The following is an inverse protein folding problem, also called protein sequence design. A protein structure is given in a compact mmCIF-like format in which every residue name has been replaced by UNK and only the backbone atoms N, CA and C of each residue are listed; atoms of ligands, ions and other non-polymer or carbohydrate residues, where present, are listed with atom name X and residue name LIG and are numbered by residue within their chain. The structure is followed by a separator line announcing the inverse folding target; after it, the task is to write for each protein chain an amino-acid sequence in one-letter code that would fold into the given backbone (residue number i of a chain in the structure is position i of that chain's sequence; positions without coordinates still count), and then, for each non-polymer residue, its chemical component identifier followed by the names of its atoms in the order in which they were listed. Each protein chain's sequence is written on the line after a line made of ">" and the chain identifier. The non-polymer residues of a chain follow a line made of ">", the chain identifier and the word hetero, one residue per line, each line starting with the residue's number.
data_IF_621701696979
#
_entry.id   IF_621701696979
#
_cell.length_a   1.000
_cell.length_b   1.000
_cell.length_c   1.000
_cell.angle_alpha   90.00
_cell.angle_beta   90.00
_cell.angle_gamma   90.00
#
_symmetry.space_group_name_H-M   'P 1'
#
loop_
_entity.id
_entity.type
_entity.pdbx_description
1 polymer ?
#
# COMPACT_ATOMS: atom_id res chain seq x y z
N UNK A 1 -0.82 2.61 -23.67
CA UNK A 1 -0.58 2.13 -22.28
C UNK A 1 1.14 2.80 -22.48
N UNK A 2 0.96 3.55 -21.29
CA UNK A 2 2.46 4.63 -21.27
C UNK A 2 2.70 4.13 -20.20
N UNK A 3 4.22 4.14 -19.43
CA UNK A 3 4.78 3.38 -18.52
C UNK A 3 6.21 5.26 -17.97
N UNK A 4 5.93 5.64 -17.14
CA UNK A 4 6.89 6.27 -15.95
C UNK A 4 7.73 5.29 -15.50
N UNK A 5 8.83 4.93 -16.44
CA UNK A 5 9.96 3.25 -15.30
C UNK A 5 11.31 4.22 -15.29
N UNK A 6 11.88 5.35 -15.11
CA UNK A 6 13.13 6.41 -14.47
C UNK A 6 13.96 5.59 -14.50
N UNK A 7 14.61 4.40 -15.30
CA UNK A 7 15.60 3.98 -14.81
C UNK A 7 17.08 4.95 -15.23
N UNK A 8 18.32 4.62 -13.90
CA UNK A 8 18.82 5.39 -14.51
C UNK A 8 20.56 4.65 -14.74
N UNK A 9 21.28 5.14 -14.18
CA UNK A 9 23.01 4.80 -14.28
C UNK A 9 23.45 3.71 -13.67
N UNK A 10 22.66 3.23 -12.49
CA UNK A 10 23.04 2.44 -11.44
C UNK A 10 23.03 0.86 -12.35
N UNK A 11 24.04 -0.17 -11.87
CA UNK A 11 24.57 -1.39 -12.89
C UNK A 11 22.96 -2.08 -13.16
N UNK A 12 21.84 -1.94 -12.02
CA UNK A 12 20.66 -2.88 -12.23
C UNK A 12 19.63 -2.01 -12.81
N UNK A 13 19.92 -0.87 -13.09
CA UNK A 13 18.63 0.28 -14.16
C UNK A 13 17.44 0.78 -13.24
N UNK A 14 17.25 0.25 -12.44
CA UNK A 14 16.12 0.18 -11.58
C UNK A 14 16.33 0.59 -10.11
N UNK A 15 17.43 0.50 -9.05
CA UNK A 15 18.28 0.51 -7.90
C UNK A 15 18.05 -0.49 -7.39
N UNK A 16 16.46 -0.78 -7.20
CA UNK A 16 16.30 -1.86 -6.54
C UNK A 16 16.03 -3.06 -7.59
N UNK A 17 15.96 -4.56 -7.19
CA UNK A 17 16.22 -5.27 -8.22
C UNK A 17 14.65 -5.81 -8.36
N UNK A 18 13.84 -5.93 -8.01
CA UNK A 18 12.44 -5.95 -7.77
C UNK A 18 11.48 -4.86 -8.77
N UNK A 19 12.32 -3.97 -8.84
CA UNK A 19 11.80 -2.61 -10.05
C UNK A 19 11.75 -3.20 -10.70
N UNK A 20 12.59 -3.85 -11.34
CA UNK A 20 13.07 -4.51 -12.51
C UNK A 20 11.92 -5.61 -13.28
N UNK A 21 10.98 -6.10 -12.60
CA UNK A 21 9.52 -6.70 -12.10
C UNK A 21 8.59 -6.19 -12.48
N UNK A 22 8.84 -4.60 -11.88
CA UNK A 22 7.14 -3.86 -12.74
C UNK A 22 7.39 -3.06 -13.95
N UNK A 23 8.67 -3.05 -14.19
CA UNK A 23 8.95 -2.34 -15.51
C UNK A 23 8.77 -4.01 -16.76
N UNK A 24 9.25 -4.85 -16.40
CA UNK A 24 8.96 -6.22 -17.30
C UNK A 24 7.48 -6.40 -17.32
N UNK A 25 6.22 -6.23 -16.00
CA UNK A 25 5.32 -6.15 -16.11
C UNK A 25 4.48 -5.56 -16.98
N UNK A 26 4.83 -3.96 -16.68
CA UNK A 26 4.44 -2.83 -17.57
C UNK A 26 4.93 -3.44 -18.92
N UNK A 27 5.32 -3.85 -19.51
CA UNK A 27 5.75 -4.38 -21.13
C UNK A 27 4.56 -5.54 -21.48
N UNK A 28 4.69 -6.68 -20.42
CA UNK A 28 3.94 -7.54 -20.77
C UNK A 28 2.57 -7.09 -20.48
N UNK A 29 1.70 -6.25 -19.76
CA UNK A 29 0.33 -5.64 -19.51
C UNK A 29 -0.23 -4.47 -21.29
N UNK A 30 0.88 -3.96 -21.16
CA UNK A 30 1.10 -3.29 -22.40
C UNK A 30 1.25 -4.07 -23.75
N UNK A 31 1.61 -5.77 -23.92
CA UNK A 31 1.18 -6.57 -25.24
C UNK A 31 -0.17 -6.97 -24.90
N UNK A 32 -0.45 -8.00 -23.67
CA UNK A 32 -1.73 -8.37 -23.41
C UNK A 32 -2.48 -7.98 -22.15
N UNK A 33 -3.15 -6.98 -21.73
CA UNK A 33 -3.79 -6.72 -20.44
C UNK A 33 -4.34 -7.51 -19.76
N UNK A 34 -4.75 -9.31 -20.59
CA UNK A 34 -5.31 -10.14 -19.88
C UNK A 34 -4.34 -10.64 -19.03
N UNK A 35 -3.17 -10.83 -19.14
CA UNK A 35 -2.14 -11.38 -18.46
C UNK A 35 -2.38 -11.19 -16.84
N UNK A 36 -2.46 -12.74 -16.41
CA UNK A 36 -2.08 -12.40 -14.64
C UNK A 36 -0.82 -12.13 -14.12
N UNK A 37 -0.93 -11.36 -12.87
CA UNK A 37 -0.08 -10.81 -12.41
C UNK A 37 0.99 -12.24 -11.58
N UNK A 38 0.17 -13.27 -11.79
CA UNK A 38 0.85 -14.68 -11.38
C UNK A 38 1.95 -14.68 -12.61
N UNK A 39 1.16 -15.19 -13.43
CA UNK A 39 2.01 -15.96 -14.74
C UNK A 39 3.04 -14.40 -15.16
N UNK A 40 2.90 -13.26 -15.13
CA UNK A 40 3.98 -12.76 -15.22
C UNK A 40 5.02 -12.17 -14.24
N UNK A 41 4.66 -12.58 -13.11
CA UNK A 41 5.97 -12.66 -11.83
C UNK A 41 6.64 -14.12 -12.26
N UNK A 42 5.75 -15.08 -12.50
CA UNK A 42 6.74 -16.08 -12.58
C UNK A 42 7.52 -16.30 -14.05
N UNK A 43 7.21 -16.05 -15.47
CA UNK A 43 8.02 -15.41 -16.75
C UNK A 43 9.55 -14.83 -15.62
N UNK A 44 9.08 -13.62 -15.18
CA UNK A 44 10.68 -12.89 -14.31
C UNK A 44 10.88 -13.71 -13.59
N UNK A 45 10.78 -14.05 -12.62
CA UNK A 45 11.78 -14.99 -11.40
C UNK A 45 12.55 -16.25 -12.24
N UNK A 46 11.59 -16.44 -13.25
CA UNK A 46 12.61 -17.57 -13.96
C UNK A 46 13.50 -17.04 -14.86
N UNK A 47 13.38 -15.79 -15.02
CA UNK A 47 14.33 -15.11 -16.40
C UNK A 47 15.30 -14.60 -15.54
N UNK A 48 14.95 -14.23 -13.89
CA UNK A 48 16.19 -13.46 -13.40
C UNK A 48 16.88 -14.32 -12.51
N UNK A 49 15.91 -14.93 -11.35
CA UNK A 49 16.80 -15.95 -10.34
C UNK A 49 16.88 -17.14 -10.23
N UNK A 50 16.01 -17.79 -11.04
CA UNK A 50 16.00 -19.21 -10.72
C UNK A 50 14.76 -19.83 -11.13
N UNK A 51 14.97 -21.44 -11.85
CA UNK A 51 13.97 -21.92 -12.25
C UNK A 51 13.54 -23.47 -11.15
N UNK A 52 14.12 -23.40 -9.68
CA UNK A 52 14.07 -24.17 -8.76
C UNK A 52 12.99 -24.21 -8.22
N UNK A 53 11.94 -25.24 -8.35
CA UNK A 53 10.52 -24.97 -7.90
C UNK A 53 10.24 -24.32 -7.19
N UNK A 54 10.88 -24.37 -5.34
CA UNK A 54 10.25 -24.20 -4.47
C UNK A 54 10.52 -22.81 -4.05
N UNK A 55 12.07 -22.39 -4.77
CA UNK A 55 12.56 -21.04 -4.50
C UNK A 55 11.93 -20.27 -5.41
N UNK A 56 11.68 -20.34 -6.43
CA UNK A 56 10.65 -20.06 -7.54
C UNK A 56 9.51 -19.37 -6.99
N UNK A 57 8.50 -20.08 -6.23
CA UNK A 57 7.10 -20.03 -5.73
C UNK A 57 7.17 -19.36 -4.61
N UNK A 58 8.43 -19.43 -3.62
CA UNK A 58 8.55 -18.46 -2.73
C UNK A 58 8.92 -16.91 -3.10
N UNK A 59 9.64 -16.77 -4.30
CA UNK A 59 9.71 -15.08 -4.59
C UNK A 59 8.40 -14.80 -5.30
N UNK A 60 7.62 -15.75 -6.24
CA UNK A 60 6.72 -15.34 -6.92
C UNK A 60 5.59 -15.04 -5.51
N UNK A 61 5.62 -15.19 -4.70
CA UNK A 61 4.80 -15.45 -3.64
C UNK A 61 4.98 -13.77 -3.18
N UNK A 62 6.33 -13.28 -2.84
CA UNK A 62 6.89 -12.57 -1.76
C UNK A 62 6.35 -11.37 -2.88
N UNK A 63 6.57 -11.40 -4.35
CA UNK A 63 6.14 -10.22 -5.29
C UNK A 63 4.36 -10.22 -5.29
N UNK A 64 3.71 -10.84 -5.34
CA UNK A 64 2.31 -10.86 -5.12
C UNK A 64 1.84 -10.56 -4.14
N UNK A 65 2.24 -10.42 -2.90
CA UNK A 65 1.89 -10.00 -1.57
C UNK A 65 2.45 -8.81 -1.18
N UNK A 66 3.48 -8.06 -2.11
CA UNK A 66 4.05 -6.81 -1.90
C UNK A 66 3.82 -5.64 -1.24
N UNK A 67 2.69 -5.40 -2.82
CA UNK A 67 1.49 -4.18 -3.19
C UNK A 67 0.92 -4.58 -1.86
N UNK A 68 -0.27 -5.49 -1.40
CA UNK A 68 -1.30 -4.92 -0.61
C UNK A 68 -0.61 -4.82 1.03
N UNK A 69 0.80 -5.87 1.18
CA UNK A 69 1.99 -5.05 2.52
C UNK A 69 2.19 -3.84 2.47
N UNK A 70 2.61 -3.37 0.78
CA UNK A 70 2.53 -1.49 1.23
C UNK A 70 1.49 -0.47 1.41
N UNK A 71 0.43 -0.80 0.42
CA UNK A 71 -0.74 -0.14 1.30
C UNK A 71 -1.15 -0.21 2.64
N UNK A 72 -0.61 -1.59 3.01
CA UNK A 72 -1.64 -1.72 4.53
C UNK A 72 -0.97 -0.92 5.33
N UNK A 73 0.57 -0.69 5.40
CA UNK A 73 1.38 0.00 5.99
C UNK A 73 1.41 1.21 5.83
N UNK A 74 0.85 1.88 4.47
CA UNK A 74 0.54 3.18 4.23
C UNK A 74 -0.54 4.01 3.89
N UNK A 75 -1.12 3.31 3.38
CA UNK A 75 -2.97 4.18 3.26
C UNK A 75 -3.85 3.41 2.93
N UNK A 76 -4.51 2.80 3.52
CA UNK A 76 -5.44 1.25 3.56
C UNK A 76 -6.48 1.82 3.64
N UNK A 77 -7.63 1.63 3.74
CA UNK A 77 -9.40 1.62 3.69
C UNK A 77 -9.37 2.47 2.58
N UNK A 78 -8.83 3.29 1.67
CA UNK A 78 -9.13 4.73 0.97
C UNK A 78 -8.58 5.40 1.35
N UNK A 79 -7.72 5.32 2.06
CA UNK A 79 -6.62 6.80 2.54
C UNK A 79 -5.83 7.11 1.62
N UNK A 80 -5.66 7.97 1.19
CA UNK A 80 -4.79 8.92 0.47
C UNK A 80 -3.98 10.00 0.72
N UNK A 81 -2.69 10.53 0.36
CA UNK A 81 -2.15 11.40 0.15
C UNK A 81 -1.15 11.99 2.23
N UNK A 82 -1.27 10.58 2.25
CA UNK A 82 -0.37 10.53 3.85
C UNK A 82 1.40 10.71 4.09
N UNK A 83 1.47 11.42 2.74
CA UNK A 83 3.11 11.20 2.44
C UNK A 83 3.41 13.23 2.95
N UNK A 84 4.60 12.81 2.98
CA UNK A 84 5.71 14.37 2.90
C UNK A 84 6.16 14.94 1.52
N UNK A 85 6.59 15.95 1.53
CA UNK A 85 6.44 16.78 -0.04
C UNK A 85 8.02 15.99 -0.15
N UNK A 86 8.70 15.00 -0.05
CA UNK A 86 9.89 14.04 -0.44
C UNK A 86 8.88 12.30 -0.77
N UNK A 87 7.57 12.72 -1.14
CA UNK A 87 7.01 11.80 -1.15
C UNK A 87 7.54 10.06 -0.78
N UNK A 88 8.76 10.18 0.49
CA UNK A 88 8.85 9.40 1.06
C UNK A 88 8.34 8.79 2.78
N UNK A 89 8.55 9.87 3.43
CA UNK A 89 8.21 9.33 4.69
C UNK A 89 6.48 9.86 4.78
N UNK A 90 5.90 9.74 6.43
CA UNK A 90 4.66 9.79 6.28
C UNK A 90 4.57 10.89 7.07
N UNK A 91 3.60 11.84 6.25
CA UNK A 91 3.46 13.53 6.99
C UNK A 91 2.06 13.56 6.76
N UNK A 92 1.16 13.09 7.82
CA UNK A 92 -0.18 12.88 7.77
C UNK A 92 -0.64 14.10 8.43
N UNK A 93 -0.62 14.94 8.83
CA UNK A 93 -0.41 16.90 9.73
C UNK A 93 -0.33 17.39 8.62
N UNK A 94 -0.04 17.11 7.22
CA UNK A 94 0.90 18.14 6.30
C UNK A 94 -0.71 19.07 5.90
N UNK A 95 -0.95 20.42 6.45
CA UNK A 95 -2.04 21.05 6.34
C UNK A 95 -1.82 22.46 5.41
N UNK A 96 -0.28 22.27 5.21
CA UNK A 96 0.50 23.81 4.26
C UNK A 96 0.68 23.40 2.97
N UNK A 97 0.51 24.51 2.04
CA UNK A 97 0.87 24.03 1.13
C UNK A 97 0.74 25.63 -0.03
N UNK A 98 1.32 25.75 -1.46
CA UNK A 98 0.60 26.70 -2.08
C UNK A 98 -1.26 26.24 -2.48
N UNK A 99 -1.16 25.17 -2.22
CA UNK A 99 -3.09 24.85 -2.49
C UNK A 99 -3.10 23.36 -1.60
N UNK A 100 -4.63 23.80 -1.14
CA UNK A 100 -5.62 22.87 -0.61
C UNK A 100 -4.67 21.41 -0.70
N UNK A 101 -5.20 21.12 -2.03
CA UNK A 101 -5.06 19.61 -2.75
C UNK A 101 -4.30 19.10 -2.59
N UNK A 102 -3.11 19.85 -2.26
CA UNK A 102 -1.28 19.06 -1.86
C UNK A 102 -0.98 19.04 -0.70
N UNK A 103 -1.87 19.32 0.53
CA UNK A 103 -1.84 19.00 2.02
C UNK A 103 -2.51 17.57 2.12
N UNK A 104 -2.21 16.90 3.15
CA UNK A 104 -2.62 15.29 3.75
C UNK A 104 -4.32 15.32 4.36
N UNK A 105 -4.48 16.98 5.00
CA UNK A 105 -5.60 17.22 5.25
C UNK A 105 -6.58 16.85 5.15
N UNK A 106 -6.58 17.99 3.84
CA UNK A 106 -7.77 18.04 2.59
C UNK A 106 -8.18 16.70 2.55
N UNK A 107 -7.62 15.39 2.09
CA UNK A 107 -8.15 14.24 2.01
C UNK A 107 -8.45 13.10 2.82
N UNK A 108 -7.92 13.34 4.22
CA UNK A 108 -8.01 12.39 5.36
C UNK A 108 -9.29 13.23 5.98
N UNK A 109 -9.24 14.29 6.09
CA UNK A 109 -10.41 15.49 6.68
C UNK A 109 -10.89 15.10 8.31
N UNK A 110 -9.51 14.06 8.73
CA UNK A 110 -9.77 13.95 10.42
C UNK A 110 -10.30 14.74 11.35
N UNK A 111 -11.60 13.89 11.79
CA UNK A 111 -11.77 14.95 13.21
C UNK A 111 -11.95 14.17 14.31
N UNK A 112 -13.03 14.55 15.41
CA UNK A 112 -13.39 14.02 16.74
C UNK A 112 -14.47 13.09 16.46
N UNK A 113 -15.45 13.57 15.08
CA UNK A 113 -16.96 12.92 14.67
C UNK A 113 -16.42 11.43 13.37
N UNK A 114 -15.01 11.66 13.10
CA UNK A 114 -14.82 10.65 11.61
C UNK A 114 -13.05 10.86 11.25
N UNK A 115 -13.26 10.61 10.15
CA UNK A 115 -12.44 10.35 8.68
C UNK A 115 -12.81 9.76 7.27
N UNK A 116 -12.05 10.73 6.32
CA UNK A 116 -12.56 10.20 5.53
C UNK A 116 -13.39 11.43 4.27
N UNK A 117 -13.50 11.41 3.15
CA UNK A 117 -13.87 12.09 2.49
C UNK A 117 -15.01 12.18 1.96
N UNK A 118 -16.48 12.79 2.07
CA UNK A 118 -17.58 12.13 1.61
C UNK A 118 -17.70 13.09 -0.20
N UNK A 119 -17.47 11.98 -0.88
CA UNK A 119 -17.62 11.78 -2.73
C UNK A 119 -18.61 10.99 -3.00
N UNK A 120 -19.85 10.69 -1.80
CA UNK A 120 -21.39 10.70 -2.23
C UNK A 120 -21.87 11.84 -2.83
N UNK A 121 -23.33 11.35 -3.50
CA UNK A 121 -24.32 12.73 -3.72
C UNK A 121 -24.52 13.74 -2.92
N UNK A 122 -24.26 13.08 -1.76
CA UNK A 122 -24.07 14.34 -0.32
C UNK A 122 -23.46 15.38 -0.19
N UNK A 123 -22.07 14.76 -0.66
CA UNK A 123 -20.56 15.42 -0.48
C UNK A 123 -20.53 16.13 -1.87
N UNK A 124 -19.55 15.73 -2.23
CA UNK A 124 -18.74 15.91 -3.86
C UNK A 124 -19.55 15.86 -4.95
N UNK A 125 -20.11 14.81 -4.90
CA UNK A 125 -20.74 14.03 -5.42
C UNK A 125 -19.89 13.76 -6.76
N UNK A 126 -19.14 13.10 -6.68
CA UNK A 126 -17.72 12.66 -8.04
C UNK A 126 -18.18 11.45 -7.78
N UNK A 127 -18.83 10.67 -7.10
CA UNK A 127 -19.46 9.53 -7.44
C UNK A 127 -20.52 8.86 -8.34
N UNK A 128 -21.13 10.34 -9.23
CA UNK A 128 -21.87 10.25 -10.41
C UNK A 128 -21.09 10.66 -11.38
N UNK A 129 -19.23 10.42 -11.16
CA UNK A 129 -18.72 10.93 -12.86
C UNK A 129 -18.15 9.16 -12.54
N UNK A 130 -18.94 7.81 -12.60
CA UNK A 130 -18.78 6.49 -12.42
C UNK A 130 -20.27 6.12 -13.33
N UNK A 131 -19.77 5.09 -14.10
CA UNK A 131 -20.96 4.56 -14.53
C UNK A 131 -21.56 3.47 -14.13
N UNK A 132 -23.19 3.42 -14.03
CA UNK A 132 -23.63 2.22 -13.51
C UNK A 132 -23.25 1.03 -13.95
N UNK A 133 -22.78 -0.09 -12.61
CA UNK A 133 -23.37 0.10 -11.68
C UNK A 133 -22.05 0.71 -10.25
N UNK A 134 -21.04 0.95 -10.62
CA UNK A 134 -20.33 1.53 -9.83
C UNK A 134 -20.72 2.66 -8.76
N UNK A 135 -21.25 3.62 -9.75
CA UNK A 135 -21.67 4.99 -9.01
C UNK A 135 -22.74 4.30 -7.96
N UNK A 136 -23.48 3.55 -7.84
CA UNK A 136 -24.31 2.86 -6.91
C UNK A 136 -23.52 2.42 -5.82
N UNK A 137 -22.64 1.27 -6.22
CA UNK A 137 -21.62 0.76 -5.71
C UNK A 137 -21.23 1.69 -4.51
N UNK A 138 -20.64 2.75 -5.21
CA UNK A 138 -19.50 3.28 -4.48
C UNK A 138 -20.27 4.91 -3.61
N UNK A 139 -21.94 4.79 -3.69
CA UNK A 139 -22.52 5.49 -3.10
C UNK A 139 -23.22 4.86 -1.65
N UNK A 140 -23.30 3.56 -1.89
CA UNK A 140 -23.78 3.29 -0.83
C UNK A 140 -22.63 2.23 0.65
N UNK A 141 -22.23 3.03 1.49
CA UNK A 141 -21.80 2.59 2.76
C UNK A 141 -22.10 0.98 2.82
N UNK A 142 -22.85 0.62 2.66
CA UNK A 142 -22.73 -0.99 3.24
C UNK A 142 -22.45 -2.06 1.97
N UNK A 143 -22.44 -1.23 0.63
CA UNK A 143 -21.84 -1.98 -0.29
C UNK A 143 -20.51 -1.52 -0.81
N UNK A 144 -19.79 -0.49 -0.81
CA UNK A 144 -18.45 0.18 -1.05
C UNK A 144 -17.95 -0.89 -0.04
N UNK A 145 -16.60 -1.26 -1.29
CA UNK A 145 -15.70 -2.22 -1.08
C UNK A 145 -14.79 -1.44 0.13
N UNK A 146 -14.43 -1.94 0.97
CA UNK A 146 -13.81 -1.46 2.12
C UNK A 146 -12.00 -0.75 2.10
N UNK A 147 -11.71 -1.16 0.71
CA UNK A 147 -10.34 -0.70 0.33
C UNK A 147 -10.45 0.45 -0.14
N UNK A 148 -11.68 1.41 -0.37
CA UNK A 148 -11.91 2.34 -1.58
C UNK A 148 -13.22 3.38 -0.50
N UNK A 149 -13.27 2.62 1.01
CA UNK A 149 -14.55 3.07 1.72
C UNK A 149 -14.14 5.02 2.33
N UNK A 150 -12.82 5.30 2.72
CA UNK A 150 -12.57 6.39 3.67
C UNK A 150 -12.36 7.19 1.94
N UNK A 151 -12.14 6.85 0.68
CA UNK A 151 -11.54 7.84 -0.51
C UNK A 151 -13.46 8.20 -1.05
N UNK A 152 -14.52 7.26 -1.34
CA UNK A 152 -15.95 7.45 -0.80
C UNK A 152 -17.12 8.09 -0.26
N UNK A 153 -16.44 7.87 1.38
CA UNK A 153 -16.95 8.09 2.49
C UNK A 153 -16.13 8.59 3.80
N UNK A 154 -17.19 9.75 4.71
CA UNK A 154 -16.24 10.13 5.49
C UNK A 154 -17.07 9.27 6.56
N UNK A 155 -16.41 8.32 7.13
CA UNK A 155 -17.17 7.73 8.44
C UNK A 155 -16.74 7.89 9.81
N UNK A 156 -17.68 7.49 10.82
CA UNK A 156 -17.47 7.88 12.30
C UNK A 156 -16.64 6.45 12.54
N UNK A 157 -16.05 7.32 13.86
CA UNK A 157 -14.52 5.94 14.36
C UNK A 157 -14.87 4.75 14.86
N UNK A 158 -16.07 4.76 15.26
CA UNK A 158 -17.50 3.39 15.57
C UNK A 158 -17.87 3.10 14.63
N UNK A 159 -17.93 3.18 12.85
CA UNK A 159 -18.47 2.87 12.37
C UNK A 159 -18.00 0.86 11.76
N UNK A 160 -18.79 0.45 12.05
CA UNK A 160 -18.49 -1.18 12.27
C UNK A 160 -18.07 -2.06 10.49
N UNK A 161 -16.64 -2.22 10.37
CA UNK A 161 -16.46 -3.04 9.34
C UNK A 161 -17.27 -4.27 9.37
N UNK A 162 -16.69 -4.72 8.09
CA UNK A 162 -17.34 -6.19 7.48
C UNK A 162 -16.58 -7.08 9.23
N UNK A 163 -15.09 -6.75 9.50
CA UNK A 163 -14.39 -7.60 10.36
C UNK A 163 -15.54 -7.80 11.36
N UNK A 164 -16.45 -6.90 11.66
CA UNK A 164 -16.66 -6.24 13.08
C UNK A 164 -15.91 -5.18 13.98
N UNK A 165 -14.94 -4.89 13.75
CA UNK A 165 -14.15 -4.20 14.32
C UNK A 165 -14.64 -2.59 13.59
N UNK A 166 -14.43 -1.91 14.83
CA UNK A 166 -14.84 -0.35 14.66
C UNK A 166 -13.89 -0.07 13.87
N UNK A 167 -14.31 1.24 12.90
CA UNK A 167 -13.10 1.66 11.76
C UNK A 167 -11.25 2.24 12.73
N UNK A 168 -11.59 2.54 13.64
CA UNK A 168 -10.13 3.06 14.35
C UNK A 168 -9.40 1.37 14.71
N UNK A 169 -10.57 -0.01 15.21
CA UNK A 169 -9.57 -1.18 15.15
C UNK A 169 -9.29 -1.30 14.13
N UNK A 170 -10.18 -1.35 13.06
CA UNK A 170 -9.85 -1.78 11.53
C UNK A 170 -8.34 -0.94 11.20
N UNK A 171 -8.38 -0.13 10.98
CA UNK A 171 -7.51 0.93 10.51
C UNK A 171 -5.53 0.51 11.32
N UNK A 172 -5.61 0.16 12.79
CA UNK A 172 -4.61 -0.12 13.56
C UNK A 172 -4.18 -1.59 13.37
N UNK A 173 -5.22 -2.75 12.99
CA UNK A 173 -4.88 -3.82 12.24
C UNK A 173 -3.88 -4.04 11.12
N UNK A 174 -5.09 -2.97 10.27
CA UNK A 174 -4.62 -3.07 8.83
C UNK A 174 -3.07 -2.25 8.87
N UNK A 175 -2.50 -1.58 9.80
CA UNK A 175 -1.31 -1.26 9.82
C UNK A 175 -0.44 -2.17 10.58
N UNK A 176 -0.82 -2.53 11.35
CA UNK A 176 -0.10 -3.73 12.33
C UNK A 176 0.26 -5.24 11.02
N UNK A 177 -1.01 -5.03 10.25
CA UNK A 177 -0.48 -6.53 9.01
C UNK A 177 0.51 -5.41 8.00
N UNK A 178 0.46 -4.55 7.43
CA UNK A 178 1.48 -4.55 6.71
C UNK A 178 2.71 -4.21 7.31
N UNK A 179 2.74 -3.89 8.61
CA UNK A 179 4.14 -3.91 9.36
C UNK A 179 4.89 -5.46 9.35
N UNK A 180 4.01 -6.59 9.78
CA UNK A 180 3.90 -8.14 10.07
C UNK A 180 4.33 -8.28 8.48
N UNK A 181 3.49 -7.92 7.54
CA UNK A 181 3.90 -8.58 5.99
C UNK A 181 5.68 -8.01 5.76
N UNK A 182 6.10 -6.95 5.76
CA UNK A 182 7.52 -6.55 5.69
C UNK A 182 7.98 -7.32 6.33
N UNK A 183 7.77 -7.47 7.58
CA UNK A 183 8.97 -8.31 8.74
C UNK A 183 8.93 -10.02 7.66
N UNK A 184 7.56 -10.30 7.19
CA UNK A 184 7.71 -11.58 6.95
C UNK A 184 8.41 -11.78 5.18
N UNK A 185 8.34 -10.57 4.63
CA UNK A 185 9.21 -10.32 3.45
C UNK A 185 10.74 -10.44 3.86
N UNK A 186 11.50 -10.25 4.74
CA UNK A 186 12.80 -9.82 4.92
C UNK A 186 12.88 -10.94 5.88
N UNK A 187 12.46 -11.98 6.70
CA UNK A 187 12.41 -13.18 6.76
C UNK A 187 12.44 -14.34 5.76
N UNK A 188 11.96 -13.97 4.74
CA UNK A 188 11.26 -14.98 3.70
C UNK A 188 12.65 -15.05 2.78
N UNK A 189 12.81 -14.10 2.76
CA UNK A 189 14.26 -13.21 1.80
C UNK A 189 15.79 -14.02 2.48
N UNK A 190 15.71 -13.66 3.31
CA UNK A 190 16.94 -14.11 4.28
C UNK A 190 17.36 -15.61 4.11
N UNK A 191 15.67 -16.33 4.39
CA UNK A 191 15.66 -17.88 3.91
C UNK A 191 16.47 -18.27 2.86
N UNK A 192 16.31 -17.47 1.68
CA UNK A 192 17.01 -18.16 0.61
C UNK A 192 18.72 -17.60 0.49
N UNK A 193 19.24 -17.44 1.21
CA UNK A 193 21.03 -17.38 1.24
C UNK A 193 21.14 -18.50 0.96
N UNK A 194 22.25 -18.59 -0.15
CA UNK A 194 23.22 -19.32 -0.84
C UNK A 194 22.50 -20.28 -2.18
N UNK A 195 20.83 -19.61 -1.98
CA UNK A 195 20.04 -20.33 -3.33
C UNK A 195 19.97 -19.25 -4.31
N UNK A 196 20.14 -17.65 -3.91
CA UNK A 196 20.73 -16.66 -4.76
C UNK A 196 21.87 -15.93 -4.73
N UNK A 197 22.18 -15.57 -5.86
CA UNK A 197 23.73 -15.54 -5.57
C UNK A 197 24.26 -14.20 -4.87
N UNK A 198 25.54 -13.90 -4.58
CA UNK A 198 25.40 -13.48 -2.72
C UNK A 198 25.04 -12.17 -3.43
N UNK A 199 25.55 -11.53 -4.22
CA UNK A 199 25.56 -9.75 -4.52
C UNK A 199 24.00 -9.63 -4.28
N UNK A 200 23.22 -10.48 -5.52
CA UNK A 200 21.74 -9.75 -5.57
C UNK A 200 20.71 -9.91 -4.28
N UNK A 201 21.10 -11.23 -3.23
CA UNK A 201 20.83 -11.31 -2.01
C UNK A 201 21.00 -10.70 -1.05
N UNK A 202 22.43 -9.76 -0.81
CA UNK A 202 22.89 -8.72 0.14
C UNK A 202 21.93 -7.45 -0.31
N UNK A 203 21.99 -7.22 -1.63
CA UNK A 203 21.62 -6.23 -1.75
C UNK A 203 20.05 -5.61 -1.67
N UNK A 204 18.91 -6.62 -1.97
CA UNK A 204 17.63 -6.89 -1.63
C UNK A 204 17.64 -7.43 -0.13
N UNK A 205 18.57 -7.83 0.25
CA UNK A 205 18.18 -8.14 2.01
C UNK A 205 18.74 -6.57 2.62
N UNK A 206 19.51 -5.79 2.52
CA UNK A 206 19.63 -4.76 2.79
C UNK A 206 17.80 -3.81 2.63
N UNK A 207 17.53 -4.21 1.33
CA UNK A 207 16.73 -2.88 1.08
C UNK A 207 15.03 -3.38 2.06
N UNK A 208 14.94 -4.88 2.26
CA UNK A 208 13.95 -5.40 3.26
C UNK A 208 14.57 -4.76 4.67
N UNK A 209 15.24 -4.70 5.02
CA UNK A 209 16.08 -4.16 6.25
C UNK A 209 15.28 -2.33 6.46
N UNK A 210 15.66 -2.04 5.20
CA UNK A 210 14.66 -0.41 5.28
C UNK A 210 13.01 -0.41 5.15
N UNK A 211 12.42 -1.37 4.21
CA UNK A 211 11.33 -1.43 4.22
C UNK A 211 10.87 -1.73 5.67
N UNK A 212 11.09 -2.28 6.46
CA UNK A 212 10.91 -2.81 7.37
C UNK A 212 10.83 -1.65 8.20
N UNK A 213 12.05 -0.87 8.79
CA UNK A 213 11.82 0.29 9.67
C UNK A 213 10.99 2.06 9.13
N UNK A 214 11.05 2.05 7.78
CA UNK A 214 10.02 2.55 7.22
C UNK A 214 8.50 2.07 7.62
N UNK A 215 8.29 0.36 7.69
CA UNK A 215 6.90 0.39 7.64
C UNK A 215 6.27 0.55 9.24
N UNK A 216 7.54 0.13 9.98
CA UNK A 216 6.84 1.24 11.52
C UNK A 216 6.68 2.35 11.90
N UNK A 217 7.64 3.03 11.00
CA UNK A 217 7.75 4.69 11.16
C UNK A 217 6.11 5.39 10.72
N UNK A 218 5.58 4.68 9.45
CA UNK A 218 4.45 4.80 9.45
C UNK A 218 3.81 4.38 9.70
N UNK A 219 3.49 3.40 10.37
CA UNK A 219 2.17 2.68 11.45
C UNK A 219 2.47 3.63 12.22
N UNK A 220 3.25 3.92 13.09
CA UNK A 220 3.41 4.59 14.30
C UNK A 220 3.29 6.47 14.21
N UNK A 221 3.71 6.87 12.72
CA UNK A 221 3.52 8.22 13.12
C UNK A 221 1.93 8.60 12.45
N UNK A 222 1.54 7.18 11.71
CA UNK A 222 0.08 7.78 11.23
C UNK A 222 -1.06 7.33 12.45
N UNK A 223 -0.82 5.83 13.20
CA UNK A 223 -1.55 6.07 14.02
C UNK A 223 -1.38 6.68 14.98
N UNK A 224 -0.19 7.51 15.49
CA UNK A 224 -0.43 8.34 16.64
C UNK A 224 -0.84 9.61 16.50
N UNK A 225 -0.73 10.26 14.83
CA UNK A 225 -1.71 11.16 14.79
C UNK A 225 -3.08 10.91 14.18
N UNK A 226 -3.72 9.98 14.11
CA UNK A 226 -5.42 9.57 14.07
C UNK A 226 -5.46 9.28 15.13
N UNK A 227 -4.87 8.75 16.19
CA UNK A 227 -5.10 8.69 17.66
C UNK A 227 -5.93 10.20 18.51
N UNK A 228 -5.07 11.22 18.03
CA UNK A 228 -5.86 12.77 18.56
C UNK A 228 -7.08 12.89 18.54
N UNK A 229 -7.25 12.49 16.87
CA UNK A 229 -8.85 12.61 16.79
C UNK A 229 -9.53 11.61 17.24
N UNK A 230 -9.33 10.17 17.12
CA UNK A 230 -10.12 9.15 17.66
C UNK A 230 -10.55 9.26 18.98
N UNK A 231 -9.24 9.63 19.63
CA UNK A 231 -9.43 10.05 21.43
C UNK A 231 -9.07 8.54 21.94
N UNK A 232 -8.44 7.31 20.88
CA UNK A 232 -8.48 6.14 21.45
C UNK A 232 -7.04 5.75 21.27
N UNK A 233 -6.50 5.06 22.20
CA UNK A 233 -5.36 4.16 22.30
C UNK A 233 -4.74 3.34 21.15
N UNK A 234 -3.64 3.97 20.82
CA UNK A 234 -2.78 3.13 19.52
C UNK A 234 -2.18 1.60 20.50
N UNK A 235 -2.98 0.60 20.12
CA UNK A 235 -2.55 -0.68 20.23
C UNK A 235 -0.88 -0.91 20.39
N UNK A 236 0.28 -1.95 21.10
CA UNK A 236 1.38 -1.58 21.30
C UNK A 236 1.31 -2.92 19.59
N UNK A 237 2.48 -3.08 19.39
CA UNK A 237 2.73 -3.42 17.87
C UNK A 237 3.18 -4.82 18.74
N UNK A 238 2.68 -5.94 18.29
CA UNK A 238 2.78 -7.46 18.78
C UNK A 238 3.34 -8.26 17.67
N UNK A 239 4.87 -8.22 17.63
CA UNK A 239 5.61 -8.23 16.73
C UNK A 239 7.08 -9.39 16.71
#
# INVERSE_FOLDING_TARGET
>A
MAGVVNPGTDINWCGHHFSQANWYAFGRLAWNPELSAVEIAEEWVRMTFTNKPEIFSTICRMMLDSYEIFVNYTMPLGLHHLIGGDHYAPMPWNDRAPREDWTATYYHRASEDGIGFDRTRNGSGAVDQYFPPLNEIFNDINRCPEKYLLWFHRCAWDHRMKSGRTLWEELCAKYDEGVKGAIMLQKTWASLAGEIDPRRHTEVAQRLVIQVNDAKKWRNQILEYFSRFSKRAVPPLDV
#
